data_IF_469278788118
#
_entry.id   IF_469278788118
#
_cell.length_a   1.000
_cell.length_b   1.000
_cell.length_c   1.000
_cell.angle_alpha   90.00
_cell.angle_beta   90.00
_cell.angle_gamma   90.00
#
_symmetry.space_group_name_H-M   'P 1'
#
loop_
_entity.id
_entity.type
_entity.pdbx_description
1 polymer ?
#
# COMPACT_ATOMS: atom_id res chain seq x y z
N UNK A 1 -5.88 6.15 -7.54
CA UNK A 1 -5.29 4.48 -8.41
C UNK A 1 -5.99 3.38 -6.81
N UNK A 2 -6.33 2.36 -7.14
CA UNK A 2 -6.45 1.88 -6.19
C UNK A 2 -5.66 0.32 -5.85
N UNK A 3 -5.06 0.09 -4.81
CA UNK A 3 -4.48 -1.10 -4.62
C UNK A 3 -5.05 -2.67 -3.21
N UNK A 4 -4.44 -3.40 -3.27
CA UNK A 4 -4.86 -4.42 -2.35
C UNK A 4 -3.95 -4.94 -1.48
N UNK A 5 -3.98 -4.72 -0.26
CA UNK A 5 -3.00 -4.90 0.70
C UNK A 5 -3.09 -6.69 1.22
N UNK A 6 -2.14 -7.39 0.82
CA UNK A 6 -2.25 -8.64 1.36
C UNK A 6 -0.60 -8.94 2.12
N UNK A 7 -0.77 -9.07 3.24
CA UNK A 7 0.00 -9.79 4.73
C UNK A 7 -0.73 -9.33 6.27
N UNK A 8 0.13 -9.52 7.17
CA UNK A 8 -0.28 -9.28 8.41
C UNK A 8 -0.89 -8.38 8.41
N UNK A 9 -2.08 -7.90 9.12
CA UNK A 9 -2.83 -6.69 9.61
C UNK A 9 -1.27 -6.41 10.76
N UNK A 10 -1.33 -4.99 10.68
CA UNK A 10 -1.12 -4.39 11.82
C UNK A 10 -1.23 -3.48 11.54
N UNK A 11 -1.37 -2.26 13.25
CA UNK A 11 -1.81 -1.30 13.50
C UNK A 11 -3.02 -1.39 14.08
N UNK A 12 -3.63 -0.51 15.06
CA UNK A 12 -5.22 -0.60 15.36
C UNK A 12 -6.17 0.16 13.70
N UNK A 13 -5.34 1.11 13.37
CA UNK A 13 -5.80 1.52 12.27
C UNK A 13 -5.12 1.96 11.38
N UNK A 14 -4.15 0.91 10.76
CA UNK A 14 -2.98 1.33 9.55
C UNK A 14 -3.77 -0.05 8.39
N UNK A 15 -3.21 -0.79 8.26
CA UNK A 15 -3.24 -1.94 6.92
C UNK A 15 -4.13 -3.19 7.53
N UNK A 16 -4.98 -3.74 6.54
CA UNK A 16 -5.50 -4.82 7.17
C UNK A 16 -5.73 -5.88 6.09
N UNK A 17 -5.07 -7.43 6.13
CA UNK A 17 -5.17 -8.34 5.21
C UNK A 17 -6.39 -8.42 4.27
N UNK A 18 -5.89 -8.50 3.15
CA UNK A 18 -6.78 -8.23 2.02
C UNK A 18 -8.28 -7.30 1.70
N UNK A 19 -7.48 -6.00 2.29
CA UNK A 19 -8.43 -4.87 2.32
C UNK A 19 -8.18 -3.99 0.88
N UNK A 20 -8.70 -3.57 0.02
CA UNK A 20 -8.36 -2.51 -1.07
C UNK A 20 -8.35 -0.95 -0.63
N UNK A 21 -7.44 -0.59 -0.88
CA UNK A 21 -7.28 0.79 -0.42
C UNK A 21 -7.41 2.15 -1.69
N UNK A 22 -7.15 3.31 -1.24
CA UNK A 22 -7.39 4.50 -1.83
C UNK A 22 -5.73 4.61 -2.38
N UNK A 23 -5.30 4.84 -3.12
CA UNK A 23 -3.76 5.51 -3.69
C UNK A 23 -4.17 6.38 -4.22
N UNK A 24 -3.95 7.72 -3.85
CA UNK A 24 -3.93 8.91 -4.06
C UNK A 24 -2.69 9.68 -5.04
N UNK A 25 -1.50 8.62 -4.95
CA UNK A 25 -0.53 8.95 -5.55
C UNK A 25 0.83 8.71 -5.35
N UNK A 26 2.15 8.44 -6.16
CA UNK A 26 3.66 8.21 -5.51
C UNK A 26 4.20 9.41 -5.25
N UNK A 27 5.60 9.08 -4.01
CA UNK A 27 6.02 9.87 -3.50
C UNK A 27 7.50 9.43 -3.55
N UNK A 28 8.38 9.62 -4.12
CA UNK A 28 9.43 8.57 -4.35
C UNK A 28 9.46 7.17 -4.91
N UNK A 29 9.56 6.52 -4.09
CA UNK A 29 9.03 4.85 -4.32
C UNK A 29 8.11 4.46 -3.25
N UNK A 30 7.37 5.54 -2.35
CA UNK A 30 6.16 5.15 -2.02
C UNK A 30 4.91 5.13 -2.17
N UNK A 31 3.68 4.70 -2.27
CA UNK A 31 2.09 4.84 -2.05
C UNK A 31 1.75 5.75 -1.17
N UNK A 32 1.47 7.23 -1.02
CA UNK A 32 0.22 8.05 -0.45
C UNK A 32 -1.02 7.36 -0.27
N UNK A 33 -1.68 6.35 1.04
CA UNK A 33 -2.28 5.36 1.22
C UNK A 33 -3.31 6.47 1.94
N UNK A 34 -4.93 6.12 1.60
CA UNK A 34 -5.90 6.43 2.72
C UNK A 34 -6.03 5.13 4.03
N UNK A 35 -5.25 4.72 4.91
CA UNK A 35 -5.77 3.63 5.35
C UNK A 35 -6.73 3.17 6.34
N UNK A 36 -6.59 2.41 7.35
CA UNK A 36 -7.75 2.33 8.35
C UNK A 36 -8.08 3.37 9.40
N UNK A 37 -7.28 4.21 9.26
CA UNK A 37 -7.41 5.71 10.43
C UNK A 37 -8.27 6.87 9.58
N UNK A 38 -8.70 6.36 7.95
CA UNK A 38 -9.25 7.64 7.24
C UNK A 38 -8.12 8.04 6.63
N UNK A 39 -7.06 8.64 6.89
CA UNK A 39 -5.76 9.64 6.99
C UNK A 39 -4.69 9.07 5.85
N UNK A 40 -4.68 9.72 5.40
CA UNK A 40 -3.19 9.69 4.33
C UNK A 40 -1.60 9.01 5.18
N UNK A 41 -1.39 8.03 4.34
CA UNK A 41 0.29 7.58 5.16
C UNK A 41 1.23 7.34 3.83
N UNK A 42 2.31 7.71 3.78
CA UNK A 42 3.18 7.20 3.00
C UNK A 42 3.62 5.38 3.21
N UNK A 43 3.40 4.44 2.46
CA UNK A 43 4.00 3.11 2.62
C UNK A 43 4.88 2.89 1.33
N UNK A 44 6.00 1.68 1.99
CA UNK A 44 6.53 1.16 0.84
C UNK A 44 6.20 0.42 -0.29
N UNK A 45 6.38 0.45 -1.62
CA UNK A 45 5.89 -0.04 -2.68
C UNK A 45 6.17 -1.39 -2.77
N UNK A 46 7.22 -1.96 -1.78
CA UNK A 46 7.79 -3.08 -2.27
C UNK A 46 7.38 -3.84 -0.68
N UNK A 47 6.88 -3.55 -0.02
CA UNK A 47 6.85 -4.05 1.50
C UNK A 47 6.70 -2.96 2.14
N UNK A 48 5.11 -2.95 2.50
CA UNK A 48 3.95 -2.53 3.26
C UNK A 48 3.97 -2.78 4.64
N UNK A 49 5.01 -2.22 5.66
CA UNK A 49 5.12 -2.56 7.08
C UNK A 49 5.03 -1.49 7.91
N UNK A 50 4.90 -1.59 9.12
CA UNK A 50 5.23 -0.92 10.17
C UNK A 50 7.11 -0.27 10.95
N UNK A 51 7.13 0.82 10.68
CA UNK A 51 8.80 1.38 10.45
C UNK A 51 9.03 0.67 12.32
N UNK A 52 8.09 0.27 13.05
CA UNK A 52 8.53 -0.32 14.53
C UNK A 52 9.18 -1.72 14.54
N UNK A 53 8.99 -2.55 12.96
CA UNK A 53 9.29 -4.04 12.54
C UNK A 53 8.12 -5.01 13.48
N UNK A 54 6.95 -4.09 14.18
CA UNK A 54 6.30 -5.09 14.49
C UNK A 54 5.31 -6.31 13.92
N UNK A 55 5.10 -5.94 12.42
CA UNK A 55 4.46 -6.66 11.62
C UNK A 55 5.73 -6.87 10.20
N UNK A 56 5.90 -8.19 9.93
CA UNK A 56 6.59 -8.24 8.51
C UNK A 56 6.14 -7.98 7.56
N UNK A 57 4.83 -7.34 7.21
CA UNK A 57 4.14 -5.95 6.41
C UNK A 57 3.52 -7.29 5.33
N UNK A 58 3.81 -7.11 3.89
CA UNK A 58 2.88 -7.40 3.33
C UNK A 58 3.36 -7.09 1.32
N UNK A 59 2.36 -7.26 0.63
CA UNK A 59 2.65 -6.42 -0.99
C UNK A 59 1.37 -6.00 -1.29
N UNK A 60 1.58 -5.52 -2.20
CA UNK A 60 0.40 -4.70 -2.88
C UNK A 60 0.08 -5.69 -4.65
N UNK A 61 -1.33 -5.74 -4.70
CA UNK A 61 -1.94 -5.97 -5.77
C UNK A 61 -2.56 -4.34 -6.55
N UNK A 62 -1.80 -4.74 -7.65
CA UNK A 62 -2.82 -3.36 -8.43
C UNK A 62 -4.30 -3.71 -8.71
N UNK A 63 -5.14 -3.02 -8.29
CA UNK A 63 -6.86 -2.79 -8.71
C UNK A 63 -7.29 -1.85 -9.38
N UNK A 64 -6.76 -1.07 -9.66
CA UNK A 64 -6.74 0.12 -10.68
C UNK A 64 -5.86 0.94 -10.74
N UNK A 65 -5.38 0.94 -11.66
CA UNK A 65 -4.02 1.80 -12.11
C UNK A 65 -4.12 3.11 -13.03
N UNK A 66 -3.43 4.03 -12.77
CA UNK A 66 -4.13 5.12 -13.63
C UNK A 66 -3.41 4.99 -15.14
N UNK A 67 -3.76 6.16 -16.42
CA UNK A 67 -3.78 5.74 -17.59
C UNK A 67 -2.52 6.02 -18.00
N UNK A 68 -1.25 6.08 -17.05
CA UNK A 68 0.17 6.37 -17.52
C UNK A 68 0.90 4.58 -16.67
N UNK A 69 0.19 4.05 -16.00
CA UNK A 69 0.78 2.81 -15.74
C UNK A 69 1.65 3.16 -14.21
N UNK A 70 1.26 4.28 -13.64
CA UNK A 70 2.48 4.49 -12.88
C UNK A 70 2.48 3.38 -11.52
N UNK A 71 1.46 2.92 -11.30
CA UNK A 71 1.75 1.83 -10.13
C UNK A 71 2.29 0.60 -11.11
N UNK A 72 2.17 -0.18 -12.31
CA UNK A 72 2.77 -1.40 -12.85
C UNK A 72 4.09 -0.83 -13.07
N UNK A 73 4.43 0.07 -13.04
CA UNK A 73 6.36 0.40 -13.47
C UNK A 73 6.65 0.63 -12.44
N UNK A 74 6.51 0.50 -10.21
CA UNK A 74 6.76 0.65 -9.71
C UNK A 74 6.72 -0.48 -8.60
N UNK A 75 5.06 -1.19 -8.70
CA UNK A 75 4.79 -2.43 -8.04
C UNK A 75 5.54 -3.58 -8.44
N UNK A 76 6.50 -4.62 -8.08
CA UNK A 76 7.17 -5.75 -8.35
C UNK A 76 5.82 -6.45 -8.83
N UNK A 77 6.00 -7.04 -10.26
CA UNK A 77 5.39 -8.41 -10.68
C UNK A 77 5.58 -9.50 -9.63
N UNK A 78 4.40 -10.23 -8.94
CA UNK A 78 4.58 -11.34 -8.32
C UNK A 78 4.45 -12.77 -9.25
#
# INVERSE_FOLDING_TARGET
>A
MKVKYTGKSFGVDSLTDGKTYECLGIEYDLLRIIDDSGKDYLYSSINPAPLNKSSPGGKWSIVEDDASGSLAKLIPKS
#
